data_IF_803317096303
#
_entry.id   IF_803317096303
#
_cell.length_a   1.000
_cell.length_b   1.000
_cell.length_c   1.000
_cell.angle_alpha   90.00
_cell.angle_beta   90.00
_cell.angle_gamma   90.00
#
_symmetry.space_group_name_H-M   'P 1'
#
loop_
_entity.id
_entity.type
_entity.pdbx_description
1 polymer ?
#
# COMPACT_ATOMS: atom_id res chain seq x y z
N UNK A 1 7.66 13.58 -0.54
CA UNK A 1 7.29 14.72 -1.08
C UNK A 1 7.62 16.12 -0.72
N UNK A 2 7.07 16.15 0.56
CA UNK A 2 6.47 17.60 0.82
C UNK A 2 8.40 18.58 0.94
N UNK A 3 9.29 18.11 1.12
CA UNK A 3 10.66 18.22 1.30
C UNK A 3 11.08 18.51 -0.16
N UNK A 4 10.52 17.75 -1.23
CA UNK A 4 10.88 17.53 -2.72
C UNK A 4 10.53 18.66 -3.14
N UNK A 5 9.28 19.05 -3.02
CA UNK A 5 8.58 20.13 -3.69
C UNK A 5 8.94 20.89 -3.17
N UNK A 6 9.50 21.56 -1.94
CA UNK A 6 9.92 22.63 -1.42
C UNK A 6 12.14 22.77 -2.09
N UNK A 7 12.14 21.44 -2.31
CA UNK A 7 13.62 21.97 -3.24
C UNK A 7 13.87 22.07 -4.36
N UNK A 8 12.31 21.58 -5.21
CA UNK A 8 12.32 22.28 -6.83
C UNK A 8 11.01 23.56 -6.47
N UNK A 9 11.14 24.24 -5.41
CA UNK A 9 10.84 25.91 -5.24
C UNK A 9 9.09 26.18 -5.19
N UNK A 10 9.01 25.09 -5.03
CA UNK A 10 7.17 24.39 -5.03
C UNK A 10 6.85 25.36 -3.41
N UNK A 11 5.48 26.06 -3.45
CA UNK A 11 4.81 26.38 -2.50
C UNK A 11 4.00 25.75 -1.48
N UNK A 12 4.50 25.48 -0.22
CA UNK A 12 3.25 24.10 0.44
C UNK A 12 2.65 25.16 1.42
N UNK A 13 1.05 25.43 0.98
CA UNK A 13 -0.26 25.79 1.93
C UNK A 13 -0.14 25.08 3.47
N UNK A 14 0.17 23.70 3.40
CA UNK A 14 0.30 23.45 4.83
C UNK A 14 0.16 21.52 4.50
N UNK A 15 0.47 20.95 5.87
CA UNK A 15 0.37 19.48 5.47
C UNK A 15 -0.31 19.08 7.01
N UNK A 16 -1.41 18.13 6.35
CA UNK A 16 -2.28 17.67 7.06
C UNK A 16 -1.96 15.82 7.41
N UNK A 17 -1.55 16.10 8.55
CA UNK A 17 -1.51 14.83 9.29
C UNK A 17 -3.28 13.66 9.74
N UNK A 18 -3.37 12.79 9.13
CA UNK A 18 -4.48 12.33 8.86
C UNK A 18 -4.38 10.94 9.64
N UNK A 19 -3.12 10.41 10.17
CA UNK A 19 -2.63 9.14 10.48
C UNK A 19 -3.10 8.82 12.39
N UNK A 20 -3.14 7.95 12.99
CA UNK A 20 -3.93 7.76 13.98
C UNK A 20 -2.26 8.63 14.90
N UNK A 21 -2.89 8.46 16.47
CA UNK A 21 -1.64 9.49 17.08
C UNK A 21 -0.23 8.34 17.70
N UNK A 22 0.77 9.07 17.39
CA UNK A 22 1.96 8.41 17.69
C UNK A 22 2.21 7.62 18.76
N UNK A 23 2.24 6.36 18.92
CA UNK A 23 2.95 5.73 20.16
C UNK A 23 4.31 6.04 20.96
N UNK A 24 4.64 6.81 21.61
CA UNK A 24 5.97 6.74 22.02
C UNK A 24 6.59 5.59 22.31
N UNK A 25 6.01 5.07 23.09
CA UNK A 25 6.57 3.96 23.77
C UNK A 25 6.65 2.86 22.54
N UNK A 26 6.00 2.58 21.24
CA UNK A 26 6.63 2.22 20.39
C UNK A 26 7.89 2.01 19.36
N UNK A 27 7.86 3.83 19.64
CA UNK A 27 8.92 4.51 18.96
C UNK A 27 10.14 4.45 19.63
N UNK A 28 9.67 4.42 21.08
CA UNK A 28 11.29 4.03 22.11
C UNK A 28 12.21 2.82 21.82
N UNK A 29 11.12 1.95 21.40
CA UNK A 29 10.91 0.39 21.27
C UNK A 29 11.64 0.23 19.62
N UNK A 30 11.77 0.76 18.71
CA UNK A 30 11.75 0.65 17.09
C UNK A 30 13.24 1.56 16.98
N UNK A 31 13.33 2.56 17.51
CA UNK A 31 14.36 3.62 17.23
C UNK A 31 15.51 3.01 17.56
N UNK A 32 15.76 2.72 18.17
CA UNK A 32 17.45 2.09 18.82
C UNK A 32 18.01 1.22 17.69
N UNK A 33 17.14 0.07 17.48
CA UNK A 33 17.33 -0.45 16.36
C UNK A 33 17.41 0.12 14.61
N UNK A 34 16.74 0.74 14.62
CA UNK A 34 16.59 1.75 13.41
C UNK A 34 17.74 2.74 12.98
N UNK A 35 18.35 3.23 14.38
CA UNK A 35 19.59 4.30 14.29
C UNK A 35 20.83 3.28 14.22
N UNK A 36 20.73 2.34 14.64
CA UNK A 36 22.25 0.99 14.53
C UNK A 36 21.88 0.44 13.04
N UNK A 37 21.14 -0.05 12.90
CA UNK A 37 21.01 -0.31 11.45
C UNK A 37 21.46 0.32 10.11
N UNK A 38 20.46 1.94 10.37
CA UNK A 38 20.16 2.35 9.19
C UNK A 38 20.25 3.66 9.39
N UNK A 39 21.88 4.18 9.92
CA UNK A 39 21.51 5.83 10.71
C UNK A 39 21.56 6.50 9.32
N UNK A 40 22.01 6.21 8.25
CA UNK A 40 21.81 7.02 6.96
C UNK A 40 20.64 7.15 7.08
N UNK A 41 19.68 6.33 6.92
CA UNK A 41 18.23 6.24 6.35
C UNK A 41 17.43 7.61 7.37
N UNK A 42 17.56 7.29 8.85
CA UNK A 42 17.14 8.42 10.04
C UNK A 42 17.62 9.71 9.40
N UNK A 43 18.87 10.13 9.29
CA UNK A 43 19.35 10.97 8.96
C UNK A 43 19.12 11.95 8.18
N UNK A 44 18.64 11.23 6.95
CA UNK A 44 17.74 11.89 6.02
C UNK A 44 16.32 12.14 5.92
N UNK A 45 16.04 11.15 7.13
CA UNK A 45 14.76 11.63 7.76
C UNK A 45 14.61 12.81 8.52
N UNK A 46 15.24 13.05 9.49
CA UNK A 46 15.67 14.25 10.00
C UNK A 46 15.64 15.41 9.05
N UNK A 47 16.60 14.88 7.98
CA UNK A 47 17.03 16.59 7.65
C UNK A 47 15.73 16.88 6.42
N UNK A 48 15.10 16.14 6.13
CA UNK A 48 13.35 16.20 5.52
C UNK A 48 12.92 16.66 6.14
N UNK A 49 12.36 16.67 7.58
CA UNK A 49 11.77 17.36 8.73
C UNK A 49 12.51 18.49 8.90
N UNK A 50 13.58 18.49 9.30
CA UNK A 50 14.30 19.91 9.70
C UNK A 50 14.17 20.97 7.98
N UNK A 51 14.22 20.62 7.35
CA UNK A 51 13.90 21.47 5.68
C UNK A 51 12.11 22.09 5.76
N UNK A 52 10.98 20.77 6.14
CA UNK A 52 9.42 21.50 6.79
C UNK A 52 9.96 22.51 7.68
N UNK A 53 10.43 22.18 8.61
CA UNK A 53 10.18 23.37 9.44
C UNK A 53 10.79 24.46 9.24
N UNK A 54 12.38 24.60 8.62
CA UNK A 54 12.86 25.82 8.51
C UNK A 54 12.09 26.74 7.24
N UNK A 55 10.90 25.80 6.89
CA UNK A 55 10.68 26.93 5.14
C UNK A 55 8.71 27.10 6.64
N UNK A 56 8.99 27.20 7.55
CA UNK A 56 7.75 27.23 8.08
C UNK A 56 6.53 27.07 7.44
N UNK A 57 6.77 25.60 6.98
CA UNK A 57 5.49 24.89 6.47
C UNK A 57 4.56 24.29 8.01
N UNK A 58 3.18 25.16 7.56
CA UNK A 58 1.74 24.94 8.88
C UNK A 58 1.81 23.72 8.43
N UNK A 59 2.18 23.02 9.72
CA UNK A 59 1.70 21.06 10.38
C UNK A 59 0.58 21.44 11.02
N UNK A 60 -0.62 20.61 10.42
CA UNK A 60 -1.70 20.13 11.61
C UNK A 60 -1.79 18.81 11.07
N UNK A 61 -2.27 18.56 13.12
CA UNK A 61 -1.92 17.45 13.68
C UNK A 61 -3.76 16.51 13.94
N UNK A 62 -4.34 15.81 13.90
CA UNK A 62 -4.98 15.04 14.30
C UNK A 62 -6.35 15.38 13.30
N UNK A 63 -6.03 16.09 11.87
CA UNK A 63 -6.92 16.10 10.74
C UNK A 63 -8.01 15.42 10.72
N UNK A 64 -9.67 15.86 10.62
CA UNK A 64 -10.68 15.12 10.86
C UNK A 64 -11.37 15.94 9.48
N UNK A 65 -12.45 15.53 8.75
CA UNK A 65 -13.48 16.07 7.48
C UNK A 65 -12.57 17.23 6.73
N UNK A 66 -11.82 16.66 6.13
CA UNK A 66 -11.49 17.03 5.01
C UNK A 66 -12.00 16.92 3.63
N UNK A 67 -12.66 18.48 3.11
CA UNK A 67 -13.73 19.17 2.30
C UNK A 67 -12.56 19.81 1.03
N UNK A 68 -12.77 19.29 -0.04
CA UNK A 68 -11.87 20.08 -1.26
C UNK A 68 -13.35 21.01 -1.74
N UNK A 69 -13.42 22.48 -1.81
CA UNK A 69 -13.97 23.58 -2.30
C UNK A 69 -13.62 24.17 -3.58
N UNK A 70 -13.90 24.08 -4.43
CA UNK A 70 -14.40 25.17 -5.73
C UNK A 70 -14.98 24.78 -7.09
N UNK A 71 -14.82 25.29 -7.53
CA UNK A 71 -16.47 25.42 -8.90
C UNK A 71 -15.38 25.24 -10.19
N UNK A 72 -15.58 23.35 -10.49
CA UNK A 72 -14.51 22.86 -11.93
C UNK A 72 -13.16 22.86 -11.54
N UNK A 73 -12.54 23.64 -10.13
CA UNK A 73 -10.89 23.34 -9.65
C UNK A 73 -11.35 23.50 -8.49
N UNK A 74 -9.80 23.37 -7.81
CA UNK A 74 -10.00 23.27 -6.65
C UNK A 74 -9.39 24.89 -5.89
N UNK A 75 -9.93 24.93 -5.19
CA UNK A 75 -9.95 26.70 -4.89
C UNK A 75 -9.17 26.59 -3.22
N UNK A 76 -9.87 26.08 -2.32
CA UNK A 76 -9.50 25.81 -1.15
C UNK A 76 -10.23 24.37 -0.47
N UNK A 77 -9.07 24.40 0.64
CA UNK A 77 -9.46 22.59 1.29
C UNK A 77 -9.66 23.64 2.60
N UNK A 78 -10.98 22.86 3.23
CA UNK A 78 -11.36 22.80 4.84
C UNK A 78 -11.15 21.61 5.27
N UNK A 79 -10.94 21.62 6.83
CA UNK A 79 -10.38 20.51 7.34
C UNK A 79 -10.80 21.41 9.11
N UNK A 80 -11.30 20.10 10.04
CA UNK A 80 -11.35 20.07 11.65
C UNK A 80 -9.80 20.03 11.86
N UNK A 81 -9.21 20.26 12.93
CA UNK A 81 -7.95 20.13 13.63
C UNK A 81 -7.97 19.05 14.66
N UNK A 82 -7.19 19.00 15.84
CA UNK A 82 -7.72 18.37 16.86
C UNK A 82 -7.75 18.79 18.10
N UNK A 83 -8.53 20.14 17.94
CA UNK A 83 -8.94 20.97 19.06
C UNK A 83 -10.39 21.39 18.76
N UNK A 84 -10.95 20.71 17.46
CA UNK A 84 -12.36 20.75 16.74
C UNK A 84 -12.47 22.15 16.19
N UNK A 85 -11.58 23.09 16.22
CA UNK A 85 -11.58 24.16 14.68
C UNK A 85 -11.02 23.73 13.64
N UNK A 86 -11.86 24.46 12.70
CA UNK A 86 -12.00 24.65 11.68
C UNK A 86 -11.68 25.45 10.63
N UNK A 87 -10.74 25.21 9.94
CA UNK A 87 -9.61 26.05 9.05
C UNK A 87 -9.91 25.89 7.98
N UNK A 88 -9.75 26.96 7.04
CA UNK A 88 -9.84 27.25 5.65
C UNK A 88 -8.52 27.29 4.86
N UNK A 89 -8.33 26.76 4.13
CA UNK A 89 -6.64 26.86 3.41
C UNK A 89 -6.88 27.31 1.86
N UNK A 90 -6.44 28.20 1.32
CA UNK A 90 -6.33 28.37 -0.17
C UNK A 90 -5.22 27.29 -0.55
N UNK A 91 -5.72 26.79 -1.75
CA UNK A 91 -4.71 25.79 -2.47
C UNK A 91 -5.08 25.47 -3.84
N UNK A 92 -4.56 25.35 -4.68
CA UNK A 92 -4.61 24.72 -5.89
C UNK A 92 -4.76 23.35 -6.37
N UNK A 93 -3.89 22.83 -5.43
CA UNK A 93 -3.67 21.25 -5.36
C UNK A 93 -4.27 20.69 -3.91
N UNK A 94 -4.18 19.97 -4.11
CA UNK A 94 -4.77 18.99 -2.56
C UNK A 94 -3.62 17.20 -3.22
N UNK A 95 -2.78 17.30 -2.57
CA UNK A 95 -2.01 15.70 -2.51
C UNK A 95 -2.13 14.87 -1.75
N UNK A 96 -3.27 13.83 -1.65
CA UNK A 96 -3.73 13.16 -1.10
C UNK A 96 -2.49 11.64 -0.86
N UNK A 97 -2.62 11.36 0.54
CA UNK A 97 -1.37 9.73 0.49
C UNK A 97 -2.40 9.24 1.79
N UNK A 98 -2.71 8.35 2.06
CA UNK A 98 -2.84 7.21 3.16
C UNK A 98 -1.91 5.79 3.04
N UNK A 99 -1.06 5.83 2.51
CA UNK A 99 -0.32 4.79 2.85
C UNK A 99 0.18 3.88 1.32
N UNK A 100 1.10 2.64 1.60
CA UNK A 100 1.60 2.34 0.36
C UNK A 100 0.99 0.62 0.74
N UNK A 101 0.47 0.05 0.16
CA UNK A 101 0.12 -1.38 -0.02
C UNK A 101 1.06 -2.52 -0.66
N UNK A 102 1.21 -3.65 -0.21
CA UNK A 102 1.53 -4.33 -1.37
C UNK A 102 0.69 -4.90 -2.76
N UNK A 103 1.54 -4.89 -4.33
CA UNK A 103 0.52 -5.27 -5.14
C UNK A 103 0.26 -6.63 -5.11
N UNK A 104 -0.59 -7.40 -4.73
CA UNK A 104 -0.72 -8.40 -4.69
C UNK A 104 -1.71 -9.20 -5.62
N UNK A 105 -2.34 -8.65 -6.54
CA UNK A 105 -2.97 -9.16 -7.57
C UNK A 105 -2.50 -10.21 -8.59
N UNK A 106 -1.15 -9.78 -9.07
CA UNK A 106 -0.58 -11.02 -9.87
C UNK A 106 -0.10 -12.45 -8.91
N UNK A 107 0.17 -12.33 -8.02
CA UNK A 107 0.06 -13.21 -7.20
C UNK A 107 -1.47 -13.89 -6.92
N UNK A 108 -2.20 -13.38 -6.46
CA UNK A 108 -4.14 -13.78 -6.61
C UNK A 108 -4.64 -14.73 -7.66
N UNK A 109 -4.03 -13.73 -8.88
CA UNK A 109 -4.40 -14.37 -10.32
C UNK A 109 -3.39 -15.42 -10.58
N UNK A 110 -2.60 -15.49 -9.96
CA UNK A 110 -1.62 -16.91 -10.32
C UNK A 110 -1.88 -17.99 -9.37
N UNK A 111 -2.98 -18.00 -8.57
CA UNK A 111 -3.50 -18.84 -7.46
C UNK A 111 -2.76 -19.04 -6.69
N UNK A 112 -1.71 -17.86 -5.87
CA UNK A 112 -1.00 -17.76 -4.91
C UNK A 112 -1.48 -17.23 -3.30
N UNK A 113 -1.16 -17.93 -2.27
CA UNK A 113 -1.60 -17.53 -1.00
C UNK A 113 -1.57 -15.87 -0.27
N UNK A 114 -2.47 -15.49 0.28
CA UNK A 114 -1.93 -13.90 0.88
C UNK A 114 -2.34 -14.43 2.75
N UNK A 115 -1.52 -13.56 3.21
CA UNK A 115 -1.69 -13.31 5.19
C UNK A 115 -1.98 -11.83 4.99
N UNK A 116 -2.70 -11.63 6.13
CA UNK A 116 -2.69 -10.43 6.76
C UNK A 116 -1.82 -10.30 7.63
N UNK A 117 -1.68 -8.76 7.70
CA UNK A 117 -0.44 -8.38 8.64
C UNK A 117 -1.33 -7.21 9.28
N UNK A 118 -1.22 -7.39 10.74
CA UNK A 118 -2.27 -6.34 11.50
C UNK A 118 -1.31 -4.92 12.09
N UNK A 119 -0.05 -5.31 11.06
CA UNK A 119 0.47 -4.17 11.83
C UNK A 119 0.65 -3.35 11.20
N UNK A 120 0.70 -3.55 9.73
CA UNK A 120 0.68 -2.84 8.44
C UNK A 120 -0.71 -2.59 7.72
N UNK A 121 -1.99 -3.30 8.74
CA UNK A 121 -3.14 -3.37 7.91
C UNK A 121 -3.58 -3.87 6.35
N UNK A 122 -2.61 -4.30 5.92
CA UNK A 122 -2.63 -5.01 4.49
C UNK A 122 -2.77 -6.46 4.57
N UNK A 123 -2.73 -7.00 3.09
CA UNK A 123 -2.51 -8.27 2.93
C UNK A 123 -1.40 -8.55 1.96
N UNK A 124 -0.12 -8.81 2.41
CA UNK A 124 0.91 -9.43 1.13
C UNK A 124 0.73 -11.23 1.15
N UNK A 125 1.75 -10.95 0.08
CA UNK A 125 1.79 -12.92 -0.19
C UNK A 125 2.65 -13.35 0.76
N UNK A 126 2.16 -15.09 1.10
CA UNK A 126 2.98 -15.67 1.72
C UNK A 126 4.42 -15.89 0.79
N UNK A 127 5.31 -15.73 1.81
CA UNK A 127 6.72 -15.75 0.89
C UNK A 127 7.82 -17.11 1.79
N UNK A 128 8.73 -17.53 0.79
CA UNK A 128 9.87 -18.32 1.64
C UNK A 128 11.15 -17.06 2.03
N UNK A 129 12.26 -17.43 2.51
CA UNK A 129 12.85 -16.63 2.66
C UNK A 129 14.00 -16.15 1.22
N UNK A 130 13.78 -16.30 0.22
CA UNK A 130 13.78 -16.37 -1.20
C UNK A 130 12.95 -15.55 -1.86
N UNK A 131 11.56 -15.39 -1.75
CA UNK A 131 10.76 -14.77 -2.23
C UNK A 131 9.94 -15.83 -3.11
N UNK A 132 9.93 -17.00 -2.94
CA UNK A 132 9.30 -17.87 -3.57
C UNK A 132 7.83 -17.91 -3.03
N UNK A 133 6.84 -17.30 -3.41
CA UNK A 133 5.41 -17.78 -3.30
C UNK A 133 5.00 -19.53 -2.97
N UNK A 134 3.70 -19.19 -2.32
CA UNK A 134 3.02 -20.90 -2.83
C UNK A 134 2.53 -20.98 -4.05
N UNK A 135 3.22 -20.69 -4.47
CA UNK A 135 3.19 -20.99 -6.13
C UNK A 135 4.32 -20.92 -7.06
N UNK A 136 4.57 -22.62 -7.38
CA UNK A 136 6.51 -23.18 -7.16
C UNK A 136 7.19 -22.35 -8.60
N UNK A 137 7.70 -21.94 -9.04
CA UNK A 137 8.17 -20.92 -9.63
C UNK A 137 8.43 -19.22 -9.40
N UNK A 138 6.95 -19.27 -8.80
CA UNK A 138 6.38 -17.29 -8.78
C UNK A 138 7.32 -17.14 -7.66
N UNK A 139 8.30 -15.75 -8.13
CA UNK A 139 8.89 -14.89 -7.28
C UNK A 139 8.47 -14.02 -7.30
N UNK A 140 8.26 -13.27 -5.99
CA UNK A 140 7.67 -12.15 -5.90
C UNK A 140 8.97 -11.28 -5.03
N UNK A 141 9.06 -9.81 -5.62
CA UNK A 141 10.55 -9.40 -5.09
C UNK A 141 9.94 -7.79 -4.76
N UNK A 142 10.70 -6.70 -3.90
CA UNK A 142 10.29 -5.31 -3.82
C UNK A 142 8.74 -5.24 -2.90
N UNK A 143 8.27 -4.22 -3.58
CA UNK A 143 7.27 -3.46 -2.73
C UNK A 143 6.03 -4.53 -2.97
N UNK A 144 5.90 -5.44 -4.27
CA UNK A 144 4.50 -6.43 -4.17
C UNK A 144 4.71 -7.83 -2.95
N UNK A 145 6.06 -8.01 -2.33
CA UNK A 145 6.31 -8.66 -1.56
C UNK A 145 6.10 -8.08 0.03
N UNK A 146 6.42 -6.91 0.25
CA UNK A 146 6.43 -6.11 1.31
C UNK A 146 7.63 -4.32 0.71
N UNK A 147 6.24 -3.96 1.58
CA UNK A 147 6.85 -2.15 1.74
C UNK A 147 8.23 -2.06 2.16
N UNK A 148 9.03 -1.74 1.79
CA UNK A 148 10.52 -2.07 2.37
C UNK A 148 11.32 -0.26 1.51
N UNK A 149 10.75 -0.21 0.76
CA UNK A 149 11.64 0.95 -0.23
C UNK A 149 12.86 0.10 -1.24
N UNK A 150 13.37 1.43 -1.91
CA UNK A 150 14.41 0.89 -2.98
C UNK A 150 15.43 0.02 -2.74
N UNK A 151 15.98 0.26 -1.16
CA UNK A 151 17.45 -0.65 -1.19
C UNK A 151 16.61 -1.96 -0.68
N UNK A 152 15.33 -2.24 -0.13
CA UNK A 152 14.93 -3.63 -0.02
C UNK A 152 14.72 -4.19 -0.69
N UNK A 153 13.75 -3.74 -1.96
CA UNK A 153 13.17 -4.22 -3.67
C UNK A 153 15.10 -4.41 -3.93
N UNK A 154 15.68 -3.29 -4.10
CA UNK A 154 16.86 -3.95 -4.67
C UNK A 154 17.59 -5.43 -4.69
N UNK A 155 17.71 -5.77 -3.14
CA UNK A 155 18.23 -6.82 -2.18
C UNK A 155 17.19 -7.99 -2.49
N UNK A 156 15.96 -7.85 -2.32
CA UNK A 156 15.01 -9.01 -2.39
C UNK A 156 14.94 -9.29 -3.74
N UNK A 157 15.22 -8.55 -5.26
CA UNK A 157 15.16 -8.37 -6.22
C UNK A 157 16.52 -9.78 -6.39
N UNK A 158 17.76 -9.50 -6.52
CA UNK A 158 18.76 -9.93 -6.28
C UNK A 158 18.58 -11.43 -5.23
N UNK A 159 18.16 -11.54 -4.24
CA UNK A 159 18.07 -13.16 -3.47
C UNK A 159 16.99 -14.17 -4.57
N UNK A 160 16.38 -13.02 -5.25
CA UNK A 160 15.16 -14.48 -5.99
C UNK A 160 16.29 -14.37 -7.11
N UNK A 161 16.40 -13.69 -7.46
CA UNK A 161 17.53 -13.65 -9.13
C UNK A 161 18.98 -14.92 -8.74
N UNK A 162 19.05 -14.67 -7.62
CA UNK A 162 20.05 -16.08 -7.35
C UNK A 162 19.25 -16.87 -6.93
N UNK A 163 18.13 -17.19 -6.24
CA UNK A 163 17.84 -18.44 -6.11
C UNK A 163 17.52 -19.18 -7.37
N UNK A 164 16.51 -18.28 -8.60
CA UNK A 164 16.84 -18.80 -9.71
C UNK A 164 17.86 -19.62 -10.15
N UNK A 165 18.74 -18.95 -10.36
CA UNK A 165 19.85 -19.51 -10.93
C UNK A 165 20.38 -20.58 -10.77
N UNK A 166 20.34 -20.63 -8.88
CA UNK A 166 20.47 -22.25 -8.65
C UNK A 166 20.10 -23.04 -8.92
N UNK A 167 18.56 -22.69 -9.29
CA UNK A 167 17.00 -23.38 -9.78
C UNK A 167 17.07 -24.34 -11.22
N UNK A 168 17.60 -23.71 -11.80
CA UNK A 168 17.95 -23.72 -13.11
C UNK A 168 19.19 -24.33 -13.62
N UNK A 169 19.83 -24.34 -12.85
CA UNK A 169 21.77 -25.09 -12.64
C UNK A 169 22.61 -24.32 -13.05
N UNK A 170 22.74 -22.61 -13.38
CA UNK A 170 23.47 -22.39 -13.60
C UNK A 170 24.46 -21.49 -12.70
N UNK A 171 24.21 -21.96 -11.45
CA UNK A 171 25.51 -21.81 -10.56
C UNK A 171 24.69 -23.22 -9.24
N UNK A 172 25.73 -23.15 -8.33
CA UNK A 172 25.51 -23.83 -6.66
C UNK A 172 25.97 -22.94 -5.70
N UNK A 173 25.02 -23.08 -4.72
CA UNK A 173 24.94 -22.47 -3.64
C UNK A 173 26.41 -21.82 -3.33
N UNK A 174 27.55 -23.21 -2.95
CA UNK A 174 28.66 -22.54 -2.64
C UNK A 174 29.58 -21.60 -3.70
N UNK A 175 29.22 -21.35 -4.58
CA UNK A 175 29.84 -20.34 -5.49
C UNK A 175 28.97 -18.85 -5.18
N UNK A 176 28.05 -18.63 -5.06
CA UNK A 176 27.16 -17.98 -4.38
C UNK A 176 26.85 -17.39 -3.02
N UNK A 177 27.82 -18.72 -2.34
CA UNK A 177 27.14 -17.95 -0.24
C UNK A 177 27.58 -16.46 -0.47
N UNK A 178 28.99 -15.66 -0.85
CA UNK A 178 29.21 -14.34 -0.75
C UNK A 178 28.20 -13.32 -0.89
N UNK A 179 27.76 -13.51 -1.77
CA UNK A 179 26.73 -12.82 -2.38
C UNK A 179 25.12 -13.00 -1.79
N UNK A 180 25.11 -14.20 -1.62
CA UNK A 180 23.66 -14.59 -0.73
C UNK A 180 23.59 -13.57 0.17
N UNK A 181 25.06 -14.30 1.56
CA UNK A 181 25.09 -13.37 2.82
C UNK A 181 25.20 -11.75 2.88
N UNK A 182 25.81 -11.36 1.98
CA UNK A 182 26.13 -9.10 1.71
C UNK A 182 24.08 -9.14 1.17
N UNK A 183 23.55 -9.51 0.26
CA UNK A 183 22.30 -9.42 0.20
C UNK A 183 20.75 -9.42 1.13
N UNK A 184 21.16 -10.84 1.56
CA UNK A 184 20.64 -11.46 3.00
C UNK A 184 20.89 -10.11 3.79
N UNK A 185 22.15 -9.65 4.38
CA UNK A 185 22.77 -8.20 5.37
C UNK A 185 21.58 -7.57 4.98
N UNK A 186 22.15 -6.80 3.72
CA UNK A 186 21.41 -5.65 3.28
C UNK A 186 20.18 -5.59 3.19
N UNK A 187 19.43 -6.55 3.10
CA UNK A 187 17.91 -6.37 2.81
C UNK A 187 17.86 -6.56 4.36
N UNK A 188 17.93 -7.25 5.33
CA UNK A 188 17.63 -6.96 6.68
C UNK A 188 18.22 -5.53 7.59
N UNK A 189 19.25 -5.38 7.18
CA UNK A 189 19.13 -3.41 7.45
C UNK A 189 18.38 -2.36 6.63
N UNK A 190 17.91 -2.53 5.45
CA UNK A 190 16.88 -1.98 4.70
C UNK A 190 15.68 -1.83 5.73
N UNK A 191 15.34 -3.38 6.00
CA UNK A 191 14.07 -3.47 6.46
C UNK A 191 14.07 -3.37 7.72
N UNK A 192 14.85 -2.83 8.89
CA UNK A 192 15.04 -2.72 10.34
C UNK A 192 14.23 -1.47 10.09
N UNK A 193 14.15 -0.41 9.70
CA UNK A 193 13.81 1.14 9.90
C UNK A 193 12.10 0.81 9.69
N UNK A 194 11.66 -0.10 9.27
CA UNK A 194 9.92 -0.62 8.81
C UNK A 194 9.42 -0.08 9.85
N UNK A 195 9.66 -0.85 11.23
CA UNK A 195 8.59 -0.81 12.65
C UNK A 195 8.56 0.69 12.98
N UNK A 196 9.61 1.42 12.95
CA UNK A 196 9.31 3.03 13.40
C UNK A 196 8.72 3.53 12.27
N UNK A 197 8.89 3.65 11.01
CA UNK A 197 8.07 3.92 9.97
C UNK A 197 6.73 3.72 10.16
N UNK A 198 6.19 2.43 10.00
CA UNK A 198 4.50 1.92 10.53
C UNK A 198 4.48 2.83 11.85
N UNK A 199 5.09 2.51 13.07
CA UNK A 199 4.58 3.17 14.06
C UNK A 199 4.21 4.82 14.01
N UNK A 200 5.32 5.49 13.19
CA UNK A 200 4.88 6.99 12.75
C UNK A 200 3.28 7.32 11.56
N UNK A 201 3.02 6.64 10.75
CA UNK A 201 2.48 6.47 9.63
C UNK A 201 1.00 5.42 9.63
N UNK A 202 0.87 5.30 10.85
CA UNK A 202 -0.33 4.15 11.51
C UNK A 202 -1.69 4.68 10.85
N UNK A 203 -2.38 4.39 10.25
CA UNK A 203 -3.81 4.64 9.26
C UNK A 203 -5.07 4.58 10.87
N UNK A 204 -5.56 5.53 11.13
CA UNK A 204 -6.66 5.16 11.76
C UNK A 204 -8.11 4.19 11.49
N UNK A 205 -8.75 3.63 11.99
CA UNK A 205 -9.75 2.56 11.95
C UNK A 205 -10.56 3.22 11.35
N UNK A 206 -11.13 4.64 11.86
CA UNK A 206 -12.25 5.65 11.23
C UNK A 206 -12.22 5.64 10.18
N UNK A 207 -10.75 5.86 9.36
CA UNK A 207 -10.87 5.78 7.89
C UNK A 207 -10.90 5.17 7.27
N UNK A 208 -11.07 3.96 8.10
CA UNK A 208 -11.60 2.38 6.83
C UNK A 208 -12.80 2.07 7.01
N UNK A 209 -13.56 2.76 7.70
CA UNK A 209 -15.04 2.63 7.74
C UNK A 209 -15.43 4.53 7.41
N UNK A 210 -15.58 4.74 5.86
CA UNK A 210 -15.66 5.65 5.50
C UNK A 210 -17.64 5.72 5.59
N UNK A 211 -18.25 7.30 5.28
CA UNK A 211 -19.54 7.48 5.52
C UNK A 211 -20.08 6.93 4.18
N UNK A 212 -21.63 6.83 3.97
CA UNK A 212 -21.95 6.33 2.99
C UNK A 212 -21.99 6.80 1.29
N UNK A 213 -21.76 8.25 1.72
CA UNK A 213 -21.59 8.50 0.04
C UNK A 213 -20.33 8.60 0.02
N UNK A 214 -18.99 8.25 0.68
CA UNK A 214 -17.92 8.14 0.01
C UNK A 214 -17.24 7.15 -1.07
N UNK A 215 -16.88 7.35 -2.10
CA UNK A 215 -16.50 6.94 -3.56
C UNK A 215 -15.62 5.44 -2.79
N UNK A 216 -15.95 4.36 -2.92
CA UNK A 216 -15.00 3.17 -2.80
C UNK A 216 -14.58 2.90 -3.91
N UNK A 217 -15.71 2.59 -5.00
CA UNK A 217 -14.98 2.03 -6.74
C UNK A 217 -14.59 3.24 -7.62
N UNK A 218 -14.02 3.86 -7.82
CA UNK A 218 -14.08 4.72 -8.78
C UNK A 218 -14.40 4.36 -9.96
N UNK A 219 -13.75 3.32 -10.37
CA UNK A 219 -13.49 3.11 -12.03
C UNK A 219 -15.77 2.67 -11.95
N UNK A 220 -16.51 2.28 -11.42
CA UNK A 220 -17.54 1.55 -11.70
C UNK A 220 -18.51 3.01 -10.35
N UNK A 221 -18.28 4.15 -9.98
CA UNK A 221 -18.88 4.96 -9.29
C UNK A 221 -19.64 4.02 -8.06
N UNK A 222 -19.05 3.53 -7.38
CA UNK A 222 -19.54 2.62 -6.16
C UNK A 222 -19.24 3.49 -4.91
N UNK A 223 -20.13 3.98 -4.09
CA UNK A 223 -19.86 4.05 -3.16
C UNK A 223 -19.94 2.95 -1.79
N UNK A 224 -19.55 3.39 -0.49
CA UNK A 224 -19.66 2.94 0.83
C UNK A 224 -20.93 2.38 1.33
N UNK A 225 -22.48 3.29 0.76
CA UNK A 225 -23.59 3.21 1.43
C UNK A 225 -24.05 1.72 0.56
N UNK A 226 -23.80 1.69 -0.95
CA UNK A 226 -24.43 0.93 -1.90
C UNK A 226 -23.43 -0.61 -1.36
N UNK A 227 -22.10 -0.55 -1.08
CA UNK A 227 -21.57 -1.71 -0.41
C UNK A 227 -22.51 -2.28 0.41
N UNK A 228 -22.77 -1.86 1.68
CA UNK A 228 -22.72 -2.50 2.99
C UNK A 228 -24.77 -2.71 2.48
N UNK A 229 -25.47 -2.08 1.54
CA UNK A 229 -26.78 -2.60 1.44
C UNK A 229 -26.22 -3.95 0.49
N UNK A 230 -25.58 -4.01 -0.05
CA UNK A 230 -25.09 -5.38 -1.06
C UNK A 230 -24.57 -6.17 0.15
N UNK A 231 -23.77 -6.02 1.06
CA UNK A 231 -23.30 -6.89 2.37
C UNK A 231 -24.21 -7.57 2.87
N UNK A 232 -25.59 -6.52 3.22
CA UNK A 232 -26.39 -7.38 4.21
C UNK A 232 -27.62 -7.74 3.65
N UNK A 233 -27.69 -8.05 1.58
CA UNK A 233 -28.45 -9.14 0.92
C UNK A 233 -28.02 -10.33 0.76
N UNK A 234 -26.75 -10.39 1.10
CA UNK A 234 -26.13 -11.96 0.78
C UNK A 234 -25.35 -12.58 1.87
N UNK A 235 -24.32 -13.47 1.42
CA UNK A 235 -23.16 -13.70 2.19
C UNK A 235 -22.21 -12.91 2.67
N UNK A 236 -22.31 -11.67 2.41
CA UNK A 236 -21.44 -10.06 2.52
C UNK A 236 -20.07 -10.74 2.28
N UNK A 237 -19.71 -11.72 1.42
CA UNK A 237 -18.39 -11.99 0.76
C UNK A 237 -17.36 -10.94 -0.02
N UNK A 238 -16.79 -11.07 -0.30
CA UNK A 238 -16.21 -9.80 -1.30
C UNK A 238 -16.16 -10.43 -2.77
N UNK A 239 -16.35 -11.01 -3.48
CA UNK A 239 -17.12 -11.99 -4.58
C UNK A 239 -18.17 -11.44 -4.88
N UNK A 240 -19.26 -11.91 -3.70
CA UNK A 240 -20.31 -11.64 -3.69
C UNK A 240 -21.10 -10.27 -3.93
N UNK A 241 -20.26 -9.46 -3.47
CA UNK A 241 -20.65 -7.97 -2.97
C UNK A 241 -20.22 -7.48 -4.32
N UNK A 242 -19.01 -7.53 -5.22
CA UNK A 242 -18.43 -7.59 -6.59
C UNK A 242 -19.47 -7.96 -7.64
N UNK A 243 -19.89 -8.97 -7.35
CA UNK A 243 -20.67 -9.41 -8.61
C UNK A 243 -22.13 -8.41 -8.66
N UNK A 244 -23.12 -8.10 -7.54
CA UNK A 244 -24.39 -7.11 -6.98
C UNK A 244 -23.38 -5.62 -7.77
N UNK A 245 -22.66 -5.81 -7.43
CA UNK A 245 -21.90 -3.86 -7.43
C UNK A 245 -21.26 -3.67 -8.15
N UNK A 246 -20.45 -4.76 -8.89
CA UNK A 246 -19.70 -4.38 -10.03
C UNK A 246 -18.09 -3.94 -9.45
N UNK A 247 -18.13 -3.76 -7.95
CA UNK A 247 -17.24 -2.91 -7.47
C UNK A 247 -15.97 -4.12 -8.17
N UNK A 248 -14.80 -3.24 -8.60
CA UNK A 248 -13.90 -3.70 -8.67
C UNK A 248 -13.39 -4.59 -9.72
N UNK A 249 -14.91 -4.51 -11.34
CA UNK A 249 -14.59 -5.46 -12.28
C UNK A 249 -13.88 -3.97 -13.47
N UNK A 250 -13.56 -2.81 -12.84
CA UNK A 250 -13.82 -1.39 -13.95
C UNK A 250 -11.95 -1.50 -14.18
N UNK A 251 -11.57 -0.42 -14.95
CA UNK A 251 -10.27 -0.66 -15.76
C UNK A 251 -9.18 -0.77 -14.98
N UNK A 252 -9.22 -0.70 -13.63
CA UNK A 252 -7.72 -1.06 -11.95
C UNK A 252 -8.32 -2.56 -12.01
N UNK A 253 -8.83 -3.24 -12.21
CA UNK A 253 -9.33 -4.91 -11.71
C UNK A 253 -9.17 -4.98 -10.54
N UNK A 254 -9.83 -3.94 -9.38
CA UNK A 254 -9.52 -4.02 -8.08
C UNK A 254 -8.34 -3.49 -7.00
N UNK A 255 -7.40 -2.68 -8.16
CA UNK A 255 -6.21 -2.58 -7.01
C UNK A 255 -6.20 -1.50 -6.66
N UNK A 256 -7.23 -0.92 -6.66
CA UNK A 256 -7.85 0.48 -5.30
C UNK A 256 -9.06 -0.03 -4.54
N UNK A 257 -9.55 -0.53 -5.01
CA UNK A 257 -10.94 -0.88 -4.18
C UNK A 257 -10.96 -2.52 -3.35
N UNK A 258 -10.15 -3.51 -3.51
CA UNK A 258 -9.88 -4.43 -2.95
C UNK A 258 -10.42 -4.64 -1.34
N UNK A 259 -9.05 -3.59 -1.10
CA UNK A 259 -8.88 -4.07 0.62
C UNK A 259 -9.83 -2.85 0.68
N UNK A 260 -9.73 -1.75 0.66
CA UNK A 260 -10.86 -0.50 1.30
C UNK A 260 -12.76 -1.53 1.21
N UNK A 261 -12.91 -2.63 0.43
CA UNK A 261 -14.07 -3.24 0.14
C UNK A 261 -14.03 -4.44 1.48
N UNK A 262 -12.98 -4.80 1.27
CA UNK A 262 -12.74 -6.38 2.83
C UNK A 262 -12.62 -5.34 4.20
N UNK A 263 -12.01 -4.18 4.16
CA UNK A 263 -12.78 -3.41 5.58
C UNK A 263 -13.84 -2.62 5.92
N UNK A 264 -14.39 -2.59 4.68
CA UNK A 264 -16.03 -1.82 4.86
C UNK A 264 -17.01 -3.28 4.87
N UNK A 265 -16.87 -4.47 4.28
CA UNK A 265 -17.44 -5.65 5.01
C UNK A 265 -16.88 -6.01 5.99
N UNK A 266 -15.88 -6.19 6.49
CA UNK A 266 -15.47 -6.53 8.08
C UNK A 266 -15.93 -5.99 9.28
N UNK A 267 -16.05 -4.70 9.03
CA UNK A 267 -16.69 -3.59 9.85
C UNK A 267 -18.07 -3.85 9.85
N UNK A 268 -18.87 -3.75 8.46
CA UNK A 268 -20.35 -4.11 8.70
C UNK A 268 -21.11 -5.63 9.18
N UNK A 269 -20.13 -6.55 8.95
CA UNK A 269 -20.30 -8.02 9.38
C UNK A 269 -19.82 -8.36 10.70
N UNK A 270 -18.89 -7.22 11.40
CA UNK A 270 -18.03 -7.54 12.69
C UNK A 270 -17.30 -8.71 12.55
N UNK A 271 -16.50 -9.15 11.34
CA UNK A 271 -16.33 -10.10 11.36
C UNK A 271 -14.48 -9.55 11.00
N UNK A 272 -13.15 -10.72 11.21
CA UNK A 272 -11.64 -10.03 10.60
C UNK A 272 -11.81 -10.05 9.37
N UNK A 273 -11.00 -8.81 9.10
CA UNK A 273 -10.17 -8.71 7.20
C UNK A 273 -9.57 -10.03 7.14
N UNK A 274 -8.78 -10.67 7.47
CA UNK A 274 -7.91 -11.75 7.46
C UNK A 274 -9.25 -13.10 6.91
N UNK A 275 -10.50 -12.90 7.57
CA UNK A 275 -11.45 -14.13 7.44
C UNK A 275 -12.16 -13.91 5.93
N UNK A 276 -12.32 -12.63 5.47
CA UNK A 276 -13.21 -12.02 4.24
C UNK A 276 -12.26 -12.29 3.04
N UNK A 277 -10.91 -12.05 3.42
CA UNK A 277 -9.68 -11.77 2.35
C UNK A 277 -10.47 -10.53 1.43
N UNK A 278 -9.54 -10.96 0.02
CA UNK A 278 -9.76 -9.92 -1.24
C UNK A 278 -10.70 -10.84 -2.04
N UNK A 279 -11.14 -10.00 -2.90
CA UNK A 279 -12.15 -10.98 -3.83
C UNK A 279 -11.46 -11.24 -4.75
N UNK A 280 -11.61 -12.44 -5.52
CA UNK A 280 -11.25 -13.23 -6.76
C UNK A 280 -10.72 -12.20 -7.61
N UNK A 281 -9.14 -12.72 -8.28
CA UNK A 281 -8.78 -11.50 -9.09
C UNK A 281 -8.82 -12.75 -10.51
N UNK A 282 -8.99 -12.34 -11.58
CA UNK A 282 -8.52 -12.95 -13.03
C UNK A 282 -7.90 -12.50 -13.72
N UNK A 283 -7.54 -13.05 -14.67
CA UNK A 283 -6.86 -12.67 -15.83
C UNK A 283 -8.08 -12.37 -17.04
N UNK A 284 -7.18 -10.92 -17.76
CA UNK A 284 -6.01 -10.32 -17.53
C UNK A 284 -6.50 -9.03 -16.34
N UNK A 285 -5.14 -9.26 -15.38
CA UNK A 285 -5.33 -8.01 -14.29
C UNK A 285 -4.64 -6.84 -14.92
N UNK A 286 -4.73 -6.39 -16.21
CA UNK A 286 -5.14 -4.71 -16.76
C UNK A 286 -5.95 -5.09 -17.62
N UNK A 287 -5.62 -3.64 -18.73
CA UNK A 287 -6.79 -3.77 -19.89
C UNK A 287 -5.57 -4.41 -20.58
N UNK A 288 -6.27 -4.58 -21.56
CA UNK A 288 -5.60 -5.45 -22.79
C UNK A 288 -5.80 -4.76 -24.27
N UNK A 289 -5.73 -4.12 -25.85
CA UNK A 289 -6.13 -4.18 -26.35
C UNK A 289 -6.58 -5.44 -27.23
N UNK A 290 -7.33 -4.88 -27.72
CA UNK A 290 -8.28 -6.35 -28.84
C UNK A 290 -7.41 -6.88 -29.70
N UNK A 291 -6.74 -5.97 -30.09
CA UNK A 291 -5.42 -6.82 -31.22
C UNK A 291 -4.59 -7.67 -30.52
N UNK A 292 -3.53 -7.27 -29.00
CA UNK A 292 -3.18 -7.90 -28.30
C UNK A 292 -3.76 -9.44 -27.71
N UNK A 293 -5.22 -9.56 -27.62
CA UNK A 293 -5.64 -10.32 -27.41
C UNK A 293 -5.93 -11.49 -28.87
N UNK A 294 -6.10 -10.88 -29.84
CA UNK A 294 -6.12 -11.33 -30.91
C UNK A 294 -5.54 -12.02 -31.63
N UNK A 295 -3.98 -11.33 -31.52
CA UNK A 295 -2.69 -12.10 -31.51
C UNK A 295 -2.32 -13.11 -30.61
N UNK A 296 -3.34 -13.65 -29.46
CA UNK A 296 -2.46 -14.62 -28.66
C UNK A 296 -2.51 -16.13 -29.50
N UNK A 297 -1.23 -16.31 -29.75
CA UNK A 297 -2.04 -17.82 -30.97
C UNK A 297 -2.21 -19.20 -29.56
N UNK A 298 -2.57 -20.25 -30.64
CA UNK A 298 -3.43 -20.86 -29.82
C UNK A 298 -2.57 -22.13 -28.95
N UNK A 299 -2.84 -22.60 -27.86
CA UNK A 299 -1.92 -23.56 -26.82
C UNK A 299 -0.94 -24.45 -27.36
N UNK A 300 -1.28 -24.53 -28.71
CA UNK A 300 -0.15 -25.27 -29.87
C UNK A 300 1.17 -25.05 -29.65
N UNK A 301 1.64 -23.50 -29.25
CA UNK A 301 2.58 -22.91 -29.67
C UNK A 301 3.16 -22.86 -28.30
N UNK A 302 2.85 -22.86 -27.29
CA UNK A 302 3.91 -22.99 -26.10
C UNK A 302 3.76 -24.37 -25.25
N UNK A 303 5.15 -24.76 -26.23
CA UNK A 303 6.13 -25.99 -25.46
C UNK A 303 6.91 -25.66 -25.76
#
# INVERSE_FOLDING_TARGET
YAAQLLTAGGSIAGILQTGAPVSWVRVLQTLPEAIWQCPGQIAKGLVRLAKIHFCHVRTFRDVKKIEARGSGKLEAVSFTDHKGITHHVDAAVLMVHEGLIPGVHPVLAAGGRLEWDETEMCFRPILDEWGESTVPGLFVAGDAARIGGADAALHSGALAALRIAMQIGHADEKALATKIHFHRKKFRQAMSVRPLVTTLSRLRLEQLSPADDVMICRCESVNAGTIRRAALTGSGMPDQVKAFTRTGMGACQGRQCSLPLSVLLASTHNRSVAELGLFRVRAPFKPLKLGELASLSHESDIQ
#
